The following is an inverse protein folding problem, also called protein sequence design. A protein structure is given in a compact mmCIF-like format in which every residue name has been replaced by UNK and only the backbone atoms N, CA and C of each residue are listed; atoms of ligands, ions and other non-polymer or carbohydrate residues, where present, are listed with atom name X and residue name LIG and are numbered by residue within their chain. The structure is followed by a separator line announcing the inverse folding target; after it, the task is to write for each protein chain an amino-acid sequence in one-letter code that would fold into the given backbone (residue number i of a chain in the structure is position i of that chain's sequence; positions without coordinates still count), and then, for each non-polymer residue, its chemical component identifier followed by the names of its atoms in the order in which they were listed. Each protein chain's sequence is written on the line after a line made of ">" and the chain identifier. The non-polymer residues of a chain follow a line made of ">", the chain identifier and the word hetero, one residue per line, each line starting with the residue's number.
data_IF_687025478088
#
_entry.id   IF_687025478088
#
_cell.length_a   1.000
_cell.length_b   1.000
_cell.length_c   1.000
_cell.angle_alpha   90.00
_cell.angle_beta   90.00
_cell.angle_gamma   90.00
#
_symmetry.space_group_name_H-M   'P 1'
#
loop_
_entity.id
_entity.type
_entity.pdbx_description
1 polymer ?
#
# COMPACT_ATOMS: atom_id res chain seq x y z
N UNK A 1 29.11 -23.03 -4.98
CA UNK A 1 27.82 -22.32 -5.03
C UNK A 1 27.02 -22.00 -6.53
N UNK A 2 25.83 -22.63 -6.10
CA UNK A 2 24.95 -22.66 -7.72
C UNK A 2 24.60 -21.10 -8.00
N UNK A 3 24.56 -20.72 -9.07
CA UNK A 3 23.71 -19.32 -9.66
C UNK A 3 22.53 -19.44 -9.08
N UNK A 4 21.71 -18.72 -8.73
CA UNK A 4 20.33 -17.93 -7.74
C UNK A 4 19.89 -17.68 -9.30
N UNK A 5 18.67 -18.97 -9.42
CA UNK A 5 17.67 -18.61 -10.42
C UNK A 5 16.48 -17.85 -10.25
N UNK A 6 16.72 -16.91 -10.68
CA UNK A 6 15.57 -15.54 -10.67
C UNK A 6 14.21 -16.05 -11.13
N UNK A 7 13.84 -17.07 -11.57
CA UNK A 7 12.47 -17.92 -11.65
C UNK A 7 11.73 -18.49 -10.63
N UNK A 8 12.70 -18.91 -9.80
CA UNK A 8 12.34 -19.62 -8.70
C UNK A 8 11.45 -18.61 -7.79
N UNK A 9 10.49 -18.78 -7.47
CA UNK A 9 9.14 -17.65 -6.11
C UNK A 9 10.17 -17.79 -5.18
N UNK A 10 10.78 -16.79 -4.27
CA UNK A 10 11.24 -16.84 -2.83
C UNK A 10 10.34 -17.24 -1.98
N UNK A 11 10.57 -18.24 -0.78
CA UNK A 11 9.47 -18.88 -0.34
C UNK A 11 9.39 -17.50 0.70
N UNK A 12 8.22 -16.68 1.21
CA UNK A 12 7.80 -15.70 2.16
C UNK A 12 8.41 -15.96 3.52
N UNK A 13 8.80 -14.68 4.12
CA UNK A 13 10.16 -14.95 5.28
C UNK A 13 9.56 -15.41 6.12
N UNK A 14 9.99 -16.17 7.01
CA UNK A 14 8.70 -16.81 8.40
C UNK A 14 8.07 -15.55 9.33
N UNK A 15 7.36 -15.95 10.36
CA UNK A 15 6.84 -14.92 11.02
C UNK A 15 7.47 -15.22 12.09
N UNK A 16 7.99 -13.78 12.64
CA UNK A 16 8.33 -13.56 13.59
C UNK A 16 7.61 -13.09 14.80
N UNK A 17 7.97 -13.10 16.10
CA UNK A 17 7.24 -13.13 16.91
C UNK A 17 7.81 -11.64 18.43
N UNK A 18 7.18 -11.37 18.81
CA UNK A 18 7.54 -10.45 20.46
C UNK A 18 7.14 -11.25 21.32
N UNK A 19 8.01 -10.94 22.50
CA UNK A 19 8.18 -11.66 23.66
C UNK A 19 6.00 -11.65 23.68
N UNK A 20 5.49 -11.10 24.38
CA UNK A 20 3.93 -10.56 24.12
C UNK A 20 3.51 -11.25 23.46
N UNK A 21 3.59 -12.23 22.15
CA UNK A 21 3.09 -12.97 21.31
C UNK A 21 2.38 -12.25 19.72
N UNK A 22 2.81 -11.08 20.28
CA UNK A 22 2.31 -9.98 18.76
C UNK A 22 3.43 -10.43 17.85
N UNK A 23 2.83 -10.40 16.88
CA UNK A 23 4.03 -10.59 15.55
C UNK A 23 4.70 -9.01 15.52
N UNK A 24 6.04 -9.21 15.48
CA UNK A 24 7.47 -8.46 15.12
C UNK A 24 7.14 -8.07 13.86
N UNK A 25 6.67 -7.28 13.73
CA UNK A 25 6.40 -6.53 11.74
C UNK A 25 7.53 -5.96 11.47
N UNK A 26 8.00 -5.21 13.12
CA UNK A 26 9.40 -4.25 12.36
C UNK A 26 10.63 -4.76 12.21
N UNK A 27 10.92 -6.13 12.58
CA UNK A 27 12.17 -6.50 12.08
C UNK A 27 12.03 -8.19 11.87
N UNK A 28 10.95 -8.25 10.55
CA UNK A 28 9.76 -9.42 10.38
C UNK A 28 10.96 -9.93 9.27
N UNK A 29 11.58 -8.93 8.51
CA UNK A 29 12.64 -8.78 7.24
C UNK A 29 13.82 -8.56 8.09
N UNK A 30 14.85 -8.98 7.64
CA UNK A 30 16.51 -8.82 7.57
C UNK A 30 17.15 -8.34 5.91
N UNK A 31 16.76 -8.39 5.00
CA UNK A 31 16.80 -7.69 4.06
C UNK A 31 15.46 -7.57 2.61
N UNK A 32 15.74 -6.33 2.32
CA UNK A 32 14.55 -6.73 1.19
C UNK A 32 14.85 -6.75 -0.29
N UNK A 33 14.43 -7.52 -0.84
CA UNK A 33 15.22 -8.34 -2.30
C UNK A 33 14.63 -7.17 -3.61
N UNK A 34 15.56 -6.79 -3.89
CA UNK A 34 15.88 -6.01 -5.17
C UNK A 34 14.57 -6.81 -6.78
N UNK A 35 14.39 -8.01 -6.71
CA UNK A 35 13.79 -8.06 -7.90
C UNK A 35 12.64 -8.22 -8.52
N UNK A 36 11.36 -7.76 -7.41
CA UNK A 36 9.93 -7.41 -7.75
C UNK A 36 9.77 -6.59 -8.60
N UNK A 37 10.91 -4.97 -8.62
CA UNK A 37 10.51 -3.91 -9.66
C UNK A 37 11.31 -4.15 -11.28
N UNK A 38 12.43 -5.25 -10.86
CA UNK A 38 13.20 -5.45 -12.39
C UNK A 38 12.36 -6.34 -13.14
N UNK A 39 11.17 -6.82 -13.25
CA UNK A 39 10.30 -7.73 -14.09
C UNK A 39 10.23 -9.16 -13.97
N UNK A 40 10.65 -9.30 -12.38
CA UNK A 40 9.92 -10.92 -12.10
C UNK A 40 8.65 -11.05 -11.79
N UNK A 41 8.21 -12.15 -12.28
CA UNK A 41 6.57 -12.59 -12.33
C UNK A 41 6.74 -11.66 -10.61
N UNK A 42 5.26 -11.13 -10.48
CA UNK A 42 4.35 -10.77 -9.63
C UNK A 42 4.70 -12.07 -8.42
N UNK A 43 4.21 -11.23 -6.93
CA UNK A 43 4.76 -13.01 -5.97
C UNK A 43 3.26 -13.66 -6.02
N UNK A 44 2.42 -13.08 -6.49
CA UNK A 44 1.22 -13.68 -6.00
C UNK A 44 0.35 -13.32 -7.59
N UNK A 45 0.04 -14.76 -7.73
CA UNK A 45 -0.71 -14.88 -9.53
C UNK A 45 -2.24 -14.45 -9.32
N UNK A 46 -2.73 -14.11 -8.23
CA UNK A 46 -3.88 -13.72 -7.62
C UNK A 46 -4.24 -12.45 -7.25
N UNK A 47 -4.94 -11.47 -7.34
CA UNK A 47 -4.97 -10.28 -6.61
C UNK A 47 -5.96 -9.90 -5.62
N UNK A 48 -5.33 -9.52 -4.41
CA UNK A 48 -5.80 -10.12 -3.29
C UNK A 48 -6.95 -8.58 -3.03
N UNK A 49 -8.05 -8.60 -2.76
CA UNK A 49 -8.85 -7.70 -3.12
C UNK A 49 -9.76 -7.39 -1.89
N UNK A 50 -10.28 -6.14 -1.36
CA UNK A 50 -11.04 -5.77 -0.43
C UNK A 50 -12.04 -6.98 -0.48
N UNK A 51 -12.66 -7.06 0.86
CA UNK A 51 -13.64 -7.87 1.21
C UNK A 51 -14.50 -7.17 2.35
N UNK A 52 -16.08 -7.00 1.74
CA UNK A 52 -16.58 -5.70 2.72
C UNK A 52 -17.47 -6.63 3.47
N UNK A 53 -17.08 -6.33 4.62
CA UNK A 53 -18.11 -7.48 6.15
C UNK A 53 -19.11 -6.95 6.19
N UNK A 54 -20.36 -8.64 6.95
CA UNK A 54 -21.28 -8.49 6.75
C UNK A 54 -21.23 -7.17 7.74
N UNK A 55 -20.77 -7.57 8.83
CA UNK A 55 -21.05 -6.75 9.86
C UNK A 55 -19.32 -5.72 10.55
N UNK A 56 -19.52 -4.64 10.40
CA UNK A 56 -18.27 -4.01 10.29
C UNK A 56 -17.81 -3.57 12.31
N UNK A 57 -18.81 -4.02 12.96
CA UNK A 57 -18.67 -4.01 14.32
C UNK A 57 -17.64 -5.12 14.92
N UNK A 58 -18.31 -6.73 13.98
CA UNK A 58 -17.85 -8.11 14.12
C UNK A 58 -16.30 -7.70 15.18
N UNK A 59 -16.49 -7.99 16.29
CA UNK A 59 -14.74 -8.07 16.98
C UNK A 59 -13.45 -8.67 16.49
N UNK A 60 -13.95 -9.82 15.75
CA UNK A 60 -12.56 -10.00 14.45
C UNK A 60 -12.13 -9.34 13.70
N UNK A 61 -13.03 -8.93 12.66
CA UNK A 61 -13.18 -7.94 12.11
C UNK A 61 -12.01 -7.06 12.27
N UNK A 62 -12.41 -6.13 13.60
CA UNK A 62 -11.58 -5.43 13.97
C UNK A 62 -10.45 -5.47 14.61
N UNK A 63 -10.43 -7.17 15.15
CA UNK A 63 -9.17 -7.31 15.11
C UNK A 63 -8.49 -6.92 14.41
N UNK A 64 -8.99 -7.94 12.65
CA UNK A 64 -7.96 -7.94 11.73
C UNK A 64 -7.40 -6.27 11.44
N UNK A 65 -8.68 -5.50 10.87
CA UNK A 65 -8.17 -4.27 10.77
C UNK A 65 -6.86 -3.33 12.01
N UNK A 66 -7.06 -3.88 12.79
CA UNK A 66 -5.73 -3.00 14.10
C UNK A 66 -5.16 -3.61 13.83
N UNK A 67 -5.03 -5.00 13.79
CA UNK A 67 -3.29 -6.02 13.33
C UNK A 67 -3.04 -5.15 11.74
N UNK A 68 -3.22 -4.97 10.46
CA UNK A 68 -2.90 -4.37 9.86
C UNK A 68 -2.65 -2.95 10.14
N UNK A 69 -3.68 -2.28 10.63
CA UNK A 69 -2.68 -0.69 10.61
C UNK A 69 -1.71 -0.48 12.06
N UNK A 70 -1.36 -1.28 12.89
CA UNK A 70 -0.24 -1.61 13.48
C UNK A 70 0.90 -2.21 12.68
N UNK A 71 0.90 -3.00 11.87
CA UNK A 71 1.96 -3.13 10.94
C UNK A 71 2.34 -2.46 9.61
N UNK A 72 1.58 -2.02 9.12
CA UNK A 72 1.91 -1.03 8.31
C UNK A 72 2.37 0.31 9.01
N UNK A 73 2.07 0.81 10.10
CA UNK A 73 3.05 1.72 11.21
C UNK A 73 4.56 1.04 11.63
N UNK A 74 3.92 -0.17 11.44
CA UNK A 74 5.40 -0.83 12.48
C UNK A 74 6.36 -0.76 11.11
N UNK A 75 6.10 -1.14 10.04
CA UNK A 75 7.17 -1.40 8.75
C UNK A 75 7.37 -0.25 8.10
N UNK A 76 6.82 0.67 7.98
CA UNK A 76 6.81 1.74 7.01
C UNK A 76 6.73 3.59 7.91
N UNK A 77 6.00 3.56 9.28
CA UNK A 77 5.89 4.62 9.99
C UNK A 77 4.64 5.55 9.44
N UNK A 78 4.24 4.76 8.42
CA UNK A 78 2.83 5.89 8.16
C UNK A 78 1.52 5.78 8.73
N UNK A 79 1.06 6.66 8.83
CA UNK A 79 -0.18 6.20 9.85
C UNK A 79 -1.68 6.00 8.67
N UNK A 80 -2.13 4.86 9.71
CA UNK A 80 -3.16 4.37 9.02
C UNK A 80 -4.19 4.27 9.97
N UNK A 81 -5.63 4.46 9.38
CA UNK A 81 -7.07 4.46 10.19
C UNK A 81 -7.86 3.36 9.03
N UNK A 82 -9.18 3.11 10.41
CA UNK A 82 -9.87 2.54 9.34
C UNK A 82 -11.13 3.39 8.17
N UNK A 83 -11.50 2.92 7.19
CA UNK A 83 -12.19 4.01 5.97
C UNK A 83 -13.42 3.38 5.98
N UNK A 84 -14.16 3.09 4.68
CA UNK A 84 -15.16 2.83 4.69
C UNK A 84 -15.17 0.67 5.09
N UNK A 85 -15.51 0.34 5.21
CA UNK A 85 -15.92 -1.09 5.05
C UNK A 85 -15.56 -1.93 4.35
N UNK A 86 -13.94 -2.52 4.38
CA UNK A 86 -13.34 -3.34 3.61
C UNK A 86 -12.09 -2.58 2.94
N UNK A 87 -11.42 -1.15 4.04
CA UNK A 87 -10.77 -0.17 3.41
C UNK A 87 -9.71 0.29 4.71
N UNK A 88 -8.63 0.24 4.78
CA UNK A 88 -7.58 1.14 5.53
C UNK A 88 -7.24 1.95 4.90
N UNK A 89 -7.63 3.27 5.42
CA UNK A 89 -6.70 4.69 4.48
C UNK A 89 -5.23 5.10 5.60
N UNK A 90 -4.32 4.60 4.22
CA UNK A 90 -2.96 4.86 4.65
C UNK A 90 -2.29 6.59 4.40
N UNK A 91 -1.76 7.02 5.41
CA UNK A 91 -1.99 8.38 5.12
C UNK A 91 0.12 8.75 4.90
N UNK A 92 0.50 9.00 3.11
CA UNK A 92 1.45 9.35 2.67
C UNK A 92 1.98 10.85 3.18
N UNK A 93 3.52 10.20 3.06
CA UNK A 93 3.78 12.34 2.79
C UNK A 93 3.56 12.87 1.90
N UNK A 94 3.28 12.44 0.85
CA UNK A 94 3.12 13.38 -0.32
C UNK A 94 2.35 13.07 -0.97
N UNK A 95 2.03 13.43 -2.21
CA UNK A 95 0.55 12.78 -3.59
C UNK A 95 1.44 11.97 -4.63
N UNK A 96 2.36 12.43 -4.58
CA UNK A 96 3.70 11.47 -5.49
C UNK A 96 3.64 10.36 -5.05
N UNK A 97 4.37 10.22 -3.52
CA UNK A 97 4.54 9.30 -2.94
C UNK A 97 3.26 8.03 -2.71
N UNK A 98 2.06 8.20 -2.86
CA UNK A 98 1.05 8.20 -2.59
C UNK A 98 0.73 7.45 -4.02
N UNK A 99 0.89 7.92 -5.40
CA UNK A 99 0.49 7.72 -6.70
C UNK A 99 1.41 6.41 -7.01
N UNK A 100 2.80 6.90 -6.65
CA UNK A 100 4.26 6.03 -7.14
C UNK A 100 3.61 4.46 -5.97
N UNK A 101 3.25 4.66 -4.77
CA UNK A 101 3.03 3.31 -3.95
C UNK A 101 1.73 2.88 -4.57
N UNK A 102 0.96 3.48 -5.34
CA UNK A 102 -0.37 2.68 -5.30
C UNK A 102 0.33 1.53 -6.71
N UNK A 103 0.78 2.45 -7.82
CA UNK A 103 1.04 1.61 -8.73
C UNK A 103 1.76 0.51 -8.50
N UNK A 104 2.76 0.47 -7.85
CA UNK A 104 3.66 -0.82 -7.36
C UNK A 104 2.60 -1.59 -6.48
N UNK A 105 1.65 -1.34 -5.85
CA UNK A 105 1.22 -2.24 -4.50
C UNK A 105 -0.30 -2.75 -6.08
N UNK A 106 -0.03 -2.34 -6.66
CA UNK A 106 -1.31 -2.89 -8.35
C UNK A 106 -0.52 -3.74 -8.68
N UNK A 107 0.95 -3.37 -8.62
CA UNK A 107 1.70 -4.67 -10.12
C UNK A 107 2.32 -5.73 -9.01
N UNK A 108 1.83 -5.82 -7.38
CA UNK A 108 2.09 -6.76 -6.51
C UNK A 108 0.78 -7.36 -6.52
N UNK A 109 -0.20 -7.42 -7.12
CA UNK A 109 -1.69 -7.78 -7.19
C UNK A 109 -2.29 -7.93 -5.57
N UNK A 110 -2.12 -6.51 -5.45
CA UNK A 110 -3.05 -6.33 -3.68
C UNK A 110 -4.14 -5.35 -4.54
N UNK A 111 -5.11 -4.87 -4.09
CA UNK A 111 -6.14 -4.07 -5.13
C UNK A 111 -5.70 -2.87 -3.80
N UNK A 112 -5.73 -1.51 -4.57
CA UNK A 112 -5.65 -0.60 -4.20
C UNK A 112 -5.74 0.68 -4.95
N UNK A 113 -6.70 1.81 -4.06
CA UNK A 113 -6.79 2.92 -4.55
C UNK A 113 -6.34 4.08 -4.12
N UNK A 114 -5.93 5.37 -5.02
CA UNK A 114 -4.98 6.27 -4.04
C UNK A 114 -6.41 7.54 -4.42
N UNK A 115 -6.64 8.30 -2.99
CA UNK A 115 -6.67 9.79 -3.03
C UNK A 115 -6.06 10.81 -2.66
N UNK A 116 -5.09 11.37 -4.05
CA UNK A 116 -3.91 12.49 -3.30
C UNK A 116 -2.93 11.78 -2.44
N UNK A 117 -2.98 12.30 -1.04
CA UNK A 117 -2.14 11.74 -0.45
C UNK A 117 -2.32 10.25 0.34
N UNK A 118 -3.54 9.43 0.08
CA UNK A 118 -4.38 8.49 1.01
C UNK A 118 -4.42 7.47 0.11
N UNK A 119 -3.68 6.28 0.85
CA UNK A 119 -4.00 4.97 -0.04
C UNK A 119 -5.20 4.13 0.52
N UNK A 120 -6.00 3.73 -0.37
CA UNK A 120 -6.91 2.99 0.37
C UNK A 120 -6.42 1.25 0.21
N UNK A 121 -5.90 0.82 1.06
CA UNK A 121 -5.40 -0.55 0.94
C UNK A 121 -6.42 -1.81 1.52
N UNK A 122 -6.68 -2.71 1.14
CA UNK A 122 -7.70 -3.59 1.26
C UNK A 122 -7.65 -4.52 2.91
N UNK A 123 -8.96 -5.07 2.78
CA UNK A 123 -9.08 -5.58 4.07
C UNK A 123 -10.15 -6.83 3.86
N UNK A 124 -10.42 -7.20 4.95
CA UNK A 124 -11.57 -8.45 4.57
C UNK A 124 -11.67 -9.13 6.10
N UNK A 125 -13.08 -9.23 6.19
CA UNK A 125 -13.32 -10.65 7.29
C UNK A 125 -12.85 -11.75 7.73
N UNK A 126 -12.33 -12.46 5.95
CA UNK A 126 -11.74 -13.33 6.11
C UNK A 126 -10.20 -13.78 6.18
N UNK A 127 -9.77 -12.38 6.44
CA UNK A 127 -8.07 -12.27 6.10
C UNK A 127 -7.16 -12.68 7.46
N UNK A 128 -6.22 -13.82 7.10
CA UNK A 128 -5.46 -14.68 7.98
C UNK A 128 -3.76 -14.02 8.20
N UNK A 129 -3.76 -14.33 9.20
CA UNK A 129 -2.32 -13.39 9.84
C UNK A 129 -1.51 -13.96 8.66
N UNK A 130 -0.93 -15.50 8.35
CA UNK A 130 0.27 -15.80 8.06
C UNK A 130 -0.24 -15.41 6.26
N UNK A 131 -1.56 -15.20 5.72
CA UNK A 131 -1.79 -15.02 4.23
C UNK A 131 -1.81 -13.59 4.15
N UNK A 132 -3.02 -12.93 4.11
CA UNK A 132 -3.61 -11.75 3.56
C UNK A 132 -3.16 -10.39 4.26
N UNK A 133 -3.04 -10.79 5.41
CA UNK A 133 -2.33 -9.63 6.53
C UNK A 133 -0.73 -9.29 6.18
N UNK A 134 -0.20 -10.64 6.36
CA UNK A 134 0.96 -10.58 6.14
C UNK A 134 1.37 -10.10 4.79
N UNK A 135 0.11 -10.37 3.50
CA UNK A 135 0.34 -10.13 2.47
C UNK A 135 0.08 -7.98 2.01
N UNK A 136 -0.65 -7.73 3.05
CA UNK A 136 -0.74 -6.67 3.01
C UNK A 136 0.51 -5.65 3.44
N UNK A 137 0.74 -6.08 4.76
CA UNK A 137 1.88 -5.17 5.49
C UNK A 137 2.75 -5.41 4.59
N UNK A 138 3.36 -6.85 3.91
CA UNK A 138 4.91 -6.69 2.89
C UNK A 138 5.28 -5.67 1.99
N UNK A 139 3.70 -5.66 1.23
CA UNK A 139 3.62 -4.82 0.10
C UNK A 139 4.23 -3.14 0.38
N UNK A 140 3.65 -2.96 1.43
CA UNK A 140 3.33 -1.59 2.46
C UNK A 140 4.89 -1.37 2.79
N UNK A 141 5.87 -2.65 3.41
CA UNK A 141 7.07 -2.60 3.28
C UNK A 141 7.98 -2.23 2.22
N UNK A 142 7.93 -3.31 1.14
CA UNK A 142 8.42 -3.17 0.28
C UNK A 142 8.22 -2.23 -0.66
N UNK A 143 7.08 -1.10 -0.80
CA UNK A 143 6.69 -0.33 -1.42
C UNK A 143 7.47 0.99 -1.16
N UNK A 144 7.00 1.31 0.22
CA UNK A 144 7.84 2.43 1.50
C UNK A 144 9.17 2.41 1.32
N UNK A 145 9.91 0.94 1.65
CA UNK A 145 11.65 0.85 1.28
C UNK A 145 11.81 1.41 -0.31
N UNK A 146 11.27 0.95 -1.37
CA UNK A 146 11.12 1.28 -2.50
C UNK A 146 11.27 2.88 -3.02
N UNK A 147 10.25 3.12 -2.06
CA UNK A 147 10.04 4.79 -2.52
C UNK A 147 11.16 6.04 -2.11
N UNK A 148 11.57 5.28 -0.73
CA UNK A 148 13.24 6.29 0.03
C UNK A 148 13.96 5.91 -0.25
N UNK A 149 14.33 4.89 -0.27
CA UNK A 149 16.07 4.14 -0.93
C UNK A 149 16.42 4.14 -2.11
N UNK A 150 15.41 3.77 -2.84
CA UNK A 150 15.77 3.58 -4.73
C UNK A 150 15.04 4.31 -5.16
N UNK A 151 14.09 4.83 -5.49
CA UNK A 151 13.61 5.87 -6.49
C UNK A 151 14.54 7.45 -6.68
N UNK A 152 15.20 7.83 -7.82
CA UNK A 152 15.77 8.73 -7.57
C UNK A 152 14.84 10.02 -7.50
N UNK A 153 15.43 10.89 -7.22
CA UNK A 153 14.97 12.13 -6.73
C UNK A 153 14.18 12.76 -7.85
N UNK A 154 14.94 12.35 -9.32
CA UNK A 154 14.14 13.05 -10.69
C UNK A 154 12.82 12.20 -10.86
N UNK A 155 12.91 11.04 -10.67
CA UNK A 155 11.45 10.76 -10.64
C UNK A 155 10.69 11.18 -9.57
N UNK A 156 10.71 11.36 -8.59
CA UNK A 156 9.65 11.83 -7.64
C UNK A 156 9.64 13.18 -7.95
N UNK A 157 10.96 14.83 -8.38
CA UNK A 157 10.30 15.85 -9.08
C UNK A 157 9.39 15.62 -10.17
N UNK A 158 9.56 14.85 -10.76
CA UNK A 158 8.29 14.56 -12.36
C UNK A 158 7.42 14.15 -11.93
N UNK A 159 7.08 13.51 -10.85
CA UNK A 159 5.57 13.16 -10.51
C UNK A 159 4.85 14.28 -9.42
N UNK A 160 5.66 14.92 -9.09
CA UNK A 160 5.23 16.17 -8.34
C UNK A 160 4.69 17.66 -9.77
N UNK A 161 5.89 17.44 -10.63
CA UNK A 161 5.31 18.64 -11.85
C UNK A 161 4.11 17.94 -12.58
N UNK A 162 3.84 17.00 -12.62
CA UNK A 162 2.72 16.03 -13.18
C UNK A 162 1.26 16.51 -12.30
N UNK A 163 1.59 15.99 -11.05
CA UNK A 163 0.27 16.87 -9.97
C UNK A 163 -0.07 17.94 -9.63
N UNK A 164 1.07 18.88 -9.91
CA UNK A 164 0.83 20.59 -9.91
C UNK A 164 0.20 20.63 -11.50
N UNK A 165 0.62 19.59 -12.22
CA UNK A 165 -0.33 20.49 -13.69
C UNK A 165 -1.56 20.03 -13.58
N UNK A 166 -1.74 18.36 -13.27
CA UNK A 166 -3.28 17.43 -13.17
C UNK A 166 -4.28 18.76 -12.11
N UNK A 167 -2.97 19.46 -11.27
CA UNK A 167 -4.16 20.30 -10.04
C UNK A 167 -4.50 21.53 -10.77
N UNK A 168 -3.49 22.02 -11.38
CA UNK A 168 -3.76 23.09 -12.16
C UNK A 168 -4.92 23.24 -13.31
N UNK A 169 -5.29 22.77 -14.09
CA UNK A 169 -6.14 21.98 -14.69
C UNK A 169 -7.58 21.92 -14.15
N UNK A 170 -7.37 21.20 -13.56
CA UNK A 170 -8.88 20.50 -12.62
C UNK A 170 -9.34 22.21 -12.22
N UNK A 171 -8.05 22.82 -11.51
CA UNK A 171 -8.68 24.16 -11.24
C UNK A 171 -9.32 24.96 -12.18
N UNK A 172 -8.33 25.25 -12.87
CA UNK A 172 -8.96 26.19 -14.34
C UNK A 172 -10.52 25.60 -14.46
N UNK A 173 -10.85 23.98 -14.99
CA UNK A 173 -12.28 23.40 -15.33
C UNK A 173 -13.11 23.97 -14.56
N UNK A 174 -13.10 23.77 -12.82
CA UNK A 174 -13.76 24.36 -12.06
C UNK A 174 -14.23 25.42 -12.39
N UNK A 175 -13.08 26.45 -12.29
CA UNK A 175 -13.56 27.67 -12.22
C UNK A 175 -14.17 28.42 -13.51
N UNK A 176 -14.17 27.35 -14.58
CA UNK A 176 -14.96 27.91 -16.06
C UNK A 176 -16.57 27.62 -15.26
N UNK A 177 -16.24 25.98 -14.91
CA UNK A 177 -18.24 25.62 -14.69
C UNK A 177 -18.75 26.05 -13.74
N UNK A 178 -18.02 26.83 -13.00
CA UNK A 178 -18.66 28.22 -12.03
C UNK A 178 -18.85 29.26 -12.67
N UNK A 179 -18.19 29.77 -13.49
CA UNK A 179 -18.56 31.03 -14.08
C UNK A 179 -19.96 30.64 -15.14
N UNK A 180 -19.92 29.61 -15.75
CA UNK A 180 -21.16 29.30 -16.59
C UNK A 180 -22.58 29.12 -16.03
N UNK A 181 -22.32 28.76 -14.18
CA UNK A 181 -23.81 28.64 -13.73
C UNK A 181 -24.06 29.89 -13.05
N UNK A 182 -23.66 30.93 -13.05
CA UNK A 182 -23.63 32.25 -12.48
C UNK A 182 -24.23 33.03 -13.17
N UNK A 183 -24.52 32.79 -14.32
CA UNK A 183 -24.20 33.81 -15.86
C UNK A 183 -26.13 33.12 -16.48
N UNK A 184 -27.32 32.38 -15.40
CA UNK A 184 -28.43 32.04 -15.29
C UNK A 184 -29.49 32.50 -14.42
#
# INVERSE_FOLDING_TARGET
>A
MKPYDKSVPMPAAPMKYLPDGQVDWGNMWETFCAPAYDGGPPHRETMLCADVPDNPENPAYQAIVKELIRGIYAVSGLVAQPATPGWIAVTCDSAEMAQWLCEFIQFENVQVNDKRKVLLVPVGESYTLKGEIKNVVTVIAKSTHYWRDHVPDAVKQTLMVQMKMMWLVERFRNYFNRRMYVDN
#
